data_IF_814737888158
#
_entry.id   IF_814737888158
#
_cell.length_a   1.000
_cell.length_b   1.000
_cell.length_c   1.000
_cell.angle_alpha   90.00
_cell.angle_beta   90.00
_cell.angle_gamma   90.00
#
_symmetry.space_group_name_H-M   'P 1'
#
loop_
_entity.id
_entity.type
_entity.pdbx_description
1 polymer ?
#
# COMPACT_ATOMS: atom_id res chain seq x y z
N UNK A 1 8.42 -17.50 -17.55
CA UNK A 1 8.60 -16.16 -18.12
C UNK A 1 9.40 -15.10 -17.53
N UNK A 2 10.63 -14.51 -17.40
CA UNK A 2 10.78 -13.53 -16.21
C UNK A 2 9.82 -12.35 -16.80
N UNK A 3 9.36 -11.61 -16.23
CA UNK A 3 8.72 -10.16 -16.29
C UNK A 3 9.43 -9.07 -16.31
N UNK A 4 9.05 -7.99 -17.15
CA UNK A 4 10.25 -7.27 -18.09
C UNK A 4 9.48 -5.73 -17.26
N UNK A 5 8.24 -5.74 -17.95
CA UNK A 5 6.73 -4.47 -17.80
C UNK A 5 6.48 -4.52 -15.86
N UNK A 6 5.82 -5.58 -15.53
CA UNK A 6 5.10 -5.89 -14.02
C UNK A 6 6.75 -5.97 -13.40
N UNK A 7 6.47 -4.98 -12.07
CA UNK A 7 6.89 -4.96 -10.94
C UNK A 7 6.75 -5.65 -9.74
N UNK A 8 6.42 -5.85 -8.51
CA UNK A 8 5.81 -6.10 -7.79
C UNK A 8 4.47 -5.78 -7.17
N UNK A 9 4.73 -4.23 -7.68
CA UNK A 9 3.42 -3.78 -7.86
C UNK A 9 2.41 -2.98 -8.98
N UNK A 10 3.01 -3.78 -9.94
CA UNK A 10 2.07 -3.30 -11.40
C UNK A 10 3.12 -2.92 -11.90
N UNK A 11 3.01 -2.08 -13.46
CA UNK A 11 3.60 -0.86 -14.58
C UNK A 11 4.01 -0.09 -13.35
N UNK A 12 5.24 0.15 -13.40
CA UNK A 12 5.57 2.34 -13.14
C UNK A 12 6.61 2.71 -13.31
N UNK A 13 6.49 3.78 -13.76
CA UNK A 13 7.59 4.53 -14.49
C UNK A 13 7.58 6.24 -14.40
N UNK A 14 8.34 7.41 -14.57
CA UNK A 14 8.13 8.51 -15.09
C UNK A 14 7.12 8.64 -16.45
N UNK A 15 6.49 9.53 -16.35
CA UNK A 15 5.18 9.80 -17.47
C UNK A 15 5.98 10.39 -18.69
N UNK A 16 5.04 9.87 -19.95
CA UNK A 16 5.91 10.41 -20.93
C UNK A 16 7.05 9.69 -21.34
N UNK A 17 7.93 8.69 -20.20
CA UNK A 17 9.50 8.16 -20.22
C UNK A 17 9.52 6.94 -20.17
N UNK A 18 10.43 6.25 -21.11
CA UNK A 18 10.21 4.81 -20.94
C UNK A 18 8.83 4.22 -21.37
N UNK A 19 8.52 3.10 -20.14
CA UNK A 19 7.36 2.54 -20.30
C UNK A 19 5.66 3.19 -20.06
N UNK A 20 5.81 4.13 -18.93
CA UNK A 20 4.94 5.22 -19.13
C UNK A 20 4.31 6.10 -19.91
N UNK A 21 4.13 5.34 -21.02
CA UNK A 21 3.00 6.11 -22.70
C UNK A 21 1.87 5.54 -22.48
N UNK A 22 1.34 6.60 -23.22
CA UNK A 22 -0.29 6.46 -23.50
C UNK A 22 -0.62 5.02 -24.93
N UNK A 23 0.64 5.23 -25.58
CA UNK A 23 1.19 3.79 -26.55
C UNK A 23 0.99 2.27 -26.04
N UNK A 24 2.01 2.19 -24.20
CA UNK A 24 1.96 1.55 -23.69
C UNK A 24 0.36 1.34 -22.89
N UNK A 25 0.03 2.11 -22.53
CA UNK A 25 -1.46 2.02 -21.90
C UNK A 25 -2.22 1.44 -22.75
N UNK A 26 -2.28 2.02 -23.76
CA UNK A 26 -3.56 1.27 -24.42
C UNK A 26 -3.06 -0.32 -25.29
N UNK A 27 -1.89 -0.45 -25.44
CA UNK A 27 -1.33 -2.11 -25.25
C UNK A 27 -1.79 -2.97 -24.13
N UNK A 28 -1.33 -1.94 -23.43
CA UNK A 28 -1.89 -2.80 -21.86
C UNK A 28 -3.61 -3.37 -21.75
N UNK A 29 -3.91 -2.57 -22.06
CA UNK A 29 -5.66 -2.21 -22.38
C UNK A 29 -6.12 -3.32 -23.24
N UNK A 30 -5.52 -3.79 -24.51
CA UNK A 30 -5.80 -4.52 -24.96
C UNK A 30 -5.25 -5.93 -25.49
N UNK A 31 -4.01 -6.21 -24.47
CA UNK A 31 -3.54 -7.55 -24.06
C UNK A 31 -4.07 -7.91 -22.67
N UNK A 32 -4.55 -7.08 -21.76
CA UNK A 32 -5.21 -7.29 -20.28
C UNK A 32 -6.74 -7.78 -20.91
N UNK A 33 -7.28 -6.88 -21.98
CA UNK A 33 -8.48 -7.52 -22.29
C UNK A 33 -8.97 -8.25 -23.35
N UNK A 34 -7.41 -9.05 -23.70
CA UNK A 34 -7.60 -10.52 -25.09
C UNK A 34 -7.57 -11.24 -23.72
N UNK A 35 -6.56 -11.47 -22.56
CA UNK A 35 -6.47 -12.55 -21.56
C UNK A 35 -7.63 -12.46 -20.93
N UNK A 36 -9.21 -11.45 -20.53
CA UNK A 36 -9.91 -11.83 -19.70
C UNK A 36 -10.78 -11.69 -20.74
N UNK A 37 -11.17 -11.76 -22.16
CA UNK A 37 -12.13 -11.70 -22.99
C UNK A 37 -12.63 -13.56 -23.19
N UNK A 38 -13.06 -13.86 -22.86
CA UNK A 38 -13.37 -15.30 -22.57
C UNK A 38 -14.48 -15.59 -22.68
N UNK A 39 -15.32 -16.80 -23.51
CA UNK A 39 -16.53 -16.98 -23.18
C UNK A 39 -17.49 -16.39 -23.91
N UNK A 40 -18.75 -16.39 -23.36
CA UNK A 40 -20.09 -15.74 -24.71
C UNK A 40 -20.90 -14.85 -23.82
N UNK A 41 -20.24 -14.39 -22.54
CA UNK A 41 -20.53 -13.27 -21.70
C UNK A 41 -20.31 -11.82 -22.11
N UNK A 42 -20.60 -10.34 -21.85
CA UNK A 42 -20.36 -9.29 -22.17
C UNK A 42 -19.07 -8.46 -20.64
N UNK A 43 -17.91 -8.76 -21.17
CA UNK A 43 -16.98 -8.37 -20.37
C UNK A 43 -16.85 -7.02 -19.91
N UNK A 44 -16.36 -6.93 -18.69
CA UNK A 44 -16.34 -5.68 -18.34
C UNK A 44 -15.32 -5.27 -17.63
N UNK A 45 -14.58 -4.08 -17.78
CA UNK A 45 -13.15 -3.74 -16.68
C UNK A 45 -13.59 -2.35 -15.94
N UNK A 46 -13.26 -2.25 -14.55
CA UNK A 46 -13.37 -0.73 -14.03
C UNK A 46 -12.07 -0.30 -14.08
N UNK A 47 -12.02 1.00 -14.25
CA UNK A 47 -10.77 1.78 -13.79
C UNK A 47 -11.11 2.83 -13.36
N UNK A 48 -10.10 2.93 -12.19
CA UNK A 48 -9.94 4.31 -11.36
C UNK A 48 -8.58 4.57 -11.76
N UNK A 49 -8.35 6.03 -10.81
CA UNK A 49 -7.34 6.69 -10.68
C UNK A 49 -6.72 7.45 -9.76
N UNK A 50 -5.90 8.01 -9.28
CA UNK A 50 -5.63 8.64 -8.17
C UNK A 50 -5.74 10.60 -8.97
N UNK A 51 -5.12 11.55 -8.68
CA UNK A 51 -5.22 12.89 -9.03
C UNK A 51 -4.24 13.40 -10.20
N UNK A 52 -3.18 12.19 -10.36
CA UNK A 52 -2.18 12.84 -11.02
C UNK A 52 -2.88 13.01 -12.64
N UNK A 53 -2.04 14.06 -12.98
CA UNK A 53 -2.52 15.01 -14.32
C UNK A 53 -1.92 13.71 -15.95
N UNK A 54 -1.64 12.91 -15.36
CA UNK A 54 -0.55 11.93 -16.18
C UNK A 54 -1.95 10.90 -16.31
N UNK A 55 -2.79 11.30 -15.35
CA UNK A 55 -4.05 9.96 -15.11
C UNK A 55 -5.08 10.01 -16.08
N UNK A 56 -5.31 11.31 -17.15
CA UNK A 56 -6.24 11.51 -17.82
C UNK A 56 -5.82 10.87 -19.07
N UNK A 57 -4.44 10.83 -19.38
CA UNK A 57 -4.06 10.66 -20.43
C UNK A 57 -3.82 8.72 -20.46
N UNK A 58 -3.40 8.06 -19.33
CA UNK A 58 -3.53 6.94 -19.45
C UNK A 58 -5.24 6.25 -19.64
N UNK A 59 -6.27 6.57 -18.69
CA UNK A 59 -7.25 6.67 -18.82
C UNK A 59 -8.03 6.35 -19.92
N UNK A 60 -7.43 7.19 -20.73
CA UNK A 60 -8.22 7.62 -22.55
C UNK A 60 -7.41 6.25 -23.15
N UNK A 61 -6.13 6.14 -22.95
CA UNK A 61 -5.47 5.06 -23.37
C UNK A 61 -5.91 3.77 -23.02
N UNK A 62 -6.13 3.46 -22.25
CA UNK A 62 -6.84 1.99 -21.11
C UNK A 62 -7.80 1.76 -21.92
N UNK A 63 -9.18 2.69 -22.10
CA UNK A 63 -10.24 2.87 -22.18
C UNK A 63 -10.28 2.26 -23.75
N UNK A 64 -9.53 3.19 -24.69
CA UNK A 64 -8.99 3.20 -26.32
C UNK A 64 -8.89 1.20 -26.31
N UNK A 65 -7.63 0.95 -25.58
CA UNK A 65 -7.34 -0.21 -25.77
C UNK A 65 -8.35 -1.65 -25.50
N UNK A 66 -8.85 -1.50 -23.92
CA UNK A 66 -10.24 -2.57 -23.96
C UNK A 66 -11.56 -2.18 -24.74
N UNK A 67 -11.79 -1.06 -25.47
CA UNK A 67 -13.29 -1.32 -26.06
C UNK A 67 -12.96 -1.85 -26.99
N UNK A 68 -11.25 -1.66 -27.55
CA UNK A 68 -10.98 -2.00 -29.51
C UNK A 68 -10.78 -3.25 -29.00
N UNK A 69 -10.87 -4.29 -28.12
CA UNK A 69 -11.34 -5.88 -27.91
C UNK A 69 -12.36 -6.32 -27.48
N UNK A 70 -13.50 -5.20 -27.38
CA UNK A 70 -14.84 -5.89 -26.88
C UNK A 70 -15.00 -6.07 -25.81
N UNK A 71 -14.37 -5.24 -24.71
CA UNK A 71 -14.53 -5.16 -23.30
C UNK A 71 -15.29 -4.08 -22.84
N UNK A 72 -16.16 -3.60 -22.22
CA UNK A 72 -16.82 -2.32 -22.03
C UNK A 72 -16.25 -1.79 -20.63
N UNK A 73 -16.36 -0.61 -20.44
CA UNK A 73 -15.27 0.05 -19.81
C UNK A 73 -16.02 0.84 -18.69
N UNK A 74 -16.28 0.74 -17.73
CA UNK A 74 -16.23 1.29 -16.57
C UNK A 74 -15.32 2.39 -16.03
N UNK A 75 -15.97 4.11 -15.92
CA UNK A 75 -14.59 4.36 -15.02
C UNK A 75 -15.46 5.11 -13.49
N UNK A 76 -14.48 5.14 -13.06
CA UNK A 76 -15.08 5.62 -11.24
C UNK A 76 -14.68 7.11 -11.66
N UNK A 77 -13.43 7.48 -11.87
CA UNK A 77 -12.68 8.40 -11.78
C UNK A 77 -11.65 8.44 -10.22
N UNK A 78 -11.44 9.52 -9.79
CA UNK A 78 -10.46 9.83 -8.62
C UNK A 78 -11.29 8.53 -7.39
N UNK A 79 -10.54 7.49 -7.13
CA UNK A 79 -10.71 6.61 -6.25
C UNK A 79 -9.79 5.86 -5.87
N UNK A 80 -9.55 5.37 -4.22
CA UNK A 80 -8.77 4.76 -3.57
C UNK A 80 -8.39 3.43 -4.38
N UNK A 81 -6.97 3.09 -4.60
CA UNK A 81 -7.05 1.41 -4.88
C UNK A 81 -7.63 0.54 -4.44
N UNK A 82 -7.91 0.46 -2.89
CA UNK A 82 -9.03 -0.61 -2.89
C UNK A 82 -10.66 -0.51 -2.69
N UNK A 83 -10.77 0.98 -3.58
CA UNK A 83 -12.19 1.24 -3.93
C UNK A 83 -12.05 -0.13 -5.41
N UNK A 84 -11.11 0.42 -6.13
CA UNK A 84 -11.10 0.03 -7.30
C UNK A 84 -11.33 -1.73 -7.14
N UNK A 85 -10.83 -2.34 -6.46
CA UNK A 85 -10.58 -3.78 -5.79
C UNK A 85 -12.14 -4.50 -5.66
N UNK A 86 -12.48 -3.21 -4.35
CA UNK A 86 -13.71 -3.46 -4.11
C UNK A 86 -14.77 -3.06 -5.01
N UNK A 87 -14.98 -2.48 -6.54
CA UNK A 87 -15.91 -2.21 -7.01
C UNK A 87 -15.79 -3.31 -7.85
N UNK A 88 -14.79 -3.61 -8.74
CA UNK A 88 -14.31 -4.53 -9.56
C UNK A 88 -15.25 -6.19 -9.05
N UNK A 89 -15.19 -6.51 -8.03
CA UNK A 89 -16.04 -7.88 -7.32
C UNK A 89 -17.36 -7.15 -7.19
N UNK A 90 -17.64 -6.46 -6.75
CA UNK A 90 -19.37 -5.48 -6.82
C UNK A 90 -19.62 -5.81 -7.65
N UNK A 91 -19.46 -5.05 -8.89
CA UNK A 91 -19.86 -4.89 -10.49
C UNK A 91 -19.89 -6.53 -11.10
N UNK A 92 -19.00 -7.16 -10.76
CA UNK A 92 -18.81 -8.75 -11.08
C UNK A 92 -18.02 -8.07 -12.71
N UNK A 93 -16.95 -7.44 -12.27
CA UNK A 93 -16.16 -7.24 -13.47
C UNK A 93 -14.71 -7.86 -13.14
N UNK A 94 -14.77 -8.37 -15.22
CA UNK A 94 -13.99 -9.18 -15.62
C UNK A 94 -12.24 -8.86 -14.76
N UNK A 95 -11.78 -7.74 -14.76
CA UNK A 95 -10.94 -6.96 -14.30
C UNK A 95 -10.98 -5.85 -14.04
N UNK A 96 -10.08 -5.30 -13.04
CA UNK A 96 -10.04 -3.90 -11.97
C UNK A 96 -8.61 -3.38 -12.81
N UNK A 97 -9.00 -2.10 -12.93
CA UNK A 97 -7.52 -1.21 -13.10
C UNK A 97 -7.30 0.06 -12.52
N UNK A 98 -6.44 0.17 -11.88
CA UNK A 98 -6.14 1.17 -11.14
C UNK A 98 -4.46 2.30 -11.71
N UNK A 99 -4.61 3.39 -11.52
CA UNK A 99 -4.10 4.39 -12.32
C UNK A 99 -3.39 5.34 -11.48
N UNK A 100 -2.70 4.63 -10.89
CA UNK A 100 -1.34 5.42 -9.71
C UNK A 100 -0.28 4.90 -9.49
N UNK A 101 0.80 5.55 -9.16
CA UNK A 101 2.49 5.01 -8.96
C UNK A 101 2.37 6.05 -6.64
N UNK A 102 1.26 5.47 -6.28
CA UNK A 102 0.85 5.46 -4.44
C UNK A 102 1.37 6.61 -4.35
N UNK A 103 2.54 6.58 -3.35
CA UNK A 103 3.05 7.52 -2.42
C UNK A 103 4.50 8.54 -3.37
N UNK A 104 4.51 8.31 -4.78
CA UNK A 104 5.87 8.66 -5.89
C UNK A 104 5.17 10.12 -5.80
N UNK A 105 6.12 11.04 -6.57
CA UNK A 105 5.33 12.46 -6.52
C UNK A 105 4.67 12.21 -8.15
N UNK A 106 3.49 13.14 -8.69
CA UNK A 106 3.03 13.46 -9.64
C UNK A 106 3.94 12.76 -11.16
N UNK A 107 5.38 13.06 -11.11
CA UNK A 107 5.78 12.89 -12.29
C UNK A 107 5.98 11.56 -12.82
N UNK A 108 5.61 10.96 -11.78
CA UNK A 108 5.57 8.94 -11.97
C UNK A 108 3.58 8.72 -11.93
N UNK A 109 3.66 7.25 -12.79
CA UNK A 109 2.49 6.63 -12.55
C UNK A 109 2.76 5.53 -12.76
N UNK A 110 1.45 4.70 -12.53
CA UNK A 110 1.66 3.11 -12.79
C UNK A 110 0.16 2.85 -13.39
N UNK A 111 0.46 1.10 -13.21
CA UNK A 111 -1.14 0.64 -14.01
C UNK A 111 -0.77 -0.37 -13.26
N UNK A 112 -2.14 -0.95 -12.18
CA UNK A 112 -2.33 -1.86 -11.24
C UNK A 112 -3.37 -2.70 -11.72
N UNK A 113 -3.26 -3.89 -11.46
CA UNK A 113 -4.58 -4.65 -12.03
C UNK A 113 -4.83 -5.90 -11.49
N UNK A 114 -5.96 -5.90 -11.27
CA UNK A 114 -7.11 -6.84 -9.99
C UNK A 114 -7.76 -7.56 -11.02
N UNK A 115 -7.67 -9.22 -10.39
CA UNK A 115 -8.91 -10.27 -10.77
C UNK A 115 -10.22 -9.89 -10.52
N UNK A 116 -11.45 -10.67 -11.01
CA UNK A 116 -12.63 -10.63 -10.80
C UNK A 116 -12.82 -10.94 -9.09
N UNK A 117 -12.21 -11.42 -8.77
CA UNK A 117 -12.04 -11.63 -6.91
C UNK A 117 -11.42 -10.77 -6.55
N UNK A 118 -10.82 -9.60 -6.89
CA UNK A 118 -10.21 -8.03 -6.06
C UNK A 118 -8.75 -7.91 -5.62
N UNK A 119 -8.26 -9.23 -6.23
CA UNK A 119 -6.98 -9.07 -5.52
C UNK A 119 -5.76 -8.81 -7.01
N UNK A 120 -4.73 -8.29 -6.45
CA UNK A 120 -4.20 -8.14 -7.66
C UNK A 120 -3.85 -9.52 -8.34
N UNK A 121 -3.56 -9.54 -9.79
CA UNK A 121 -3.42 -10.68 -10.80
C UNK A 121 -2.08 -11.47 -10.52
N UNK A 122 -2.05 -12.86 -10.23
CA UNK A 122 -0.68 -13.56 -10.42
C UNK A 122 0.74 -13.05 -11.27
N UNK A 123 1.54 -13.57 -10.84
CA UNK A 123 2.26 -13.26 -11.68
C UNK A 123 2.77 -14.16 -12.98
N UNK A 124 1.79 -15.37 -13.05
CA UNK A 124 1.58 -16.07 -14.08
C UNK A 124 0.74 -14.78 -15.18
N UNK A 125 -0.21 -14.47 -14.54
CA UNK A 125 -1.11 -13.73 -15.72
C UNK A 125 -0.48 -12.78 -16.06
N UNK A 126 0.75 -11.87 -15.06
CA UNK A 126 1.02 -10.49 -15.73
C UNK A 126 2.14 -10.97 -16.55
N UNK A 127 2.57 -11.67 -16.45
CA UNK A 127 3.60 -12.89 -17.77
C UNK A 127 2.90 -12.86 -18.92
N UNK A 128 1.79 -13.57 -18.76
CA UNK A 128 0.62 -13.59 -20.43
C UNK A 128 0.11 -12.44 -20.77
N UNK A 129 0.01 -11.68 -19.79
CA UNK A 129 -0.36 -10.39 -20.39
C UNK A 129 0.79 -9.64 -21.09
N UNK A 130 1.99 -9.37 -20.65
CA UNK A 130 3.51 -8.95 -21.20
C UNK A 130 3.56 -10.10 -22.68
N UNK A 131 3.47 -10.67 -22.61
CA UNK A 131 3.59 -11.56 -23.56
C UNK A 131 2.76 -11.17 -24.85
N UNK A 132 1.27 -11.28 -24.44
CA UNK A 132 0.43 -10.50 -25.34
C UNK A 132 0.48 -9.24 -25.74
N UNK A 133 1.02 -8.28 -25.02
CA UNK A 133 1.42 -6.35 -25.44
C UNK A 133 2.40 -7.00 -26.58
N UNK A 134 3.31 -7.53 -26.94
CA UNK A 134 4.51 -7.91 -27.61
C UNK A 134 4.23 -8.93 -29.37
N UNK A 135 2.82 -9.29 -29.28
CA UNK A 135 2.07 -9.98 -30.15
C UNK A 135 1.46 -8.70 -31.16
N UNK A 136 0.72 -9.85 -32.06
CA UNK A 136 -0.42 -8.81 -32.59
C UNK A 136 -1.69 -9.14 -31.74
N UNK A 137 -2.96 -8.45 -31.43
CA UNK A 137 -3.75 -8.34 -30.87
C UNK A 137 -5.11 -8.48 -31.54
N UNK A 138 -5.64 -9.62 -31.80
CA UNK A 138 -7.22 -9.75 -32.36
C UNK A 138 -8.03 -8.59 -31.43
N UNK A 139 -8.32 -7.62 -32.76
CA UNK A 139 -9.66 -6.56 -32.40
C UNK A 139 -11.12 -6.86 -32.60
N UNK A 140 -11.90 -6.35 -31.98
CA UNK A 140 -13.15 -6.98 -32.38
C UNK A 140 -13.77 -6.72 -33.32
N UNK A 141 -14.85 -7.06 -34.27
CA UNK A 141 -15.47 -7.03 -35.12
C UNK A 141 -15.95 -5.24 -34.67
N UNK A 142 -16.69 -4.84 -35.65
CA UNK A 142 -17.14 -3.06 -35.40
C UNK A 142 -18.61 -3.74 -34.71
N UNK A 143 -18.96 -4.39 -34.85
CA UNK A 143 -20.61 -4.64 -33.86
C UNK A 143 -20.16 -5.53 -32.60
N UNK A 144 -19.03 -5.49 -31.95
CA UNK A 144 -18.55 -6.54 -30.88
C UNK A 144 -17.59 -5.01 -30.20
N UNK A 145 -17.41 -3.89 -30.71
CA UNK A 145 -16.50 -2.83 -29.87
C UNK A 145 -17.28 -3.26 -28.55
N UNK A 146 -16.88 -2.18 -27.39
CA UNK A 146 -16.81 -2.35 -25.89
C UNK A 146 -17.55 -1.04 -26.32
N UNK A 147 -18.02 -0.51 -25.01
CA UNK A 147 -18.85 0.80 -24.30
C UNK A 147 -17.99 1.45 -23.34
N UNK A 148 -17.98 2.43 -23.09
CA UNK A 148 -17.20 2.79 -22.10
C UNK A 148 -18.58 4.72 -21.78
N UNK A 149 -18.42 3.87 -20.24
CA UNK A 149 -19.19 4.91 -19.53
C UNK A 149 -19.08 5.16 -17.80
N UNK A 150 -18.79 6.20 -17.63
CA UNK A 150 -18.54 6.71 -15.98
C UNK A 150 -20.04 6.28 -15.49
N UNK A 151 -19.41 5.75 -13.89
CA UNK A 151 -20.49 6.05 -12.74
C UNK A 151 -20.40 7.06 -11.75
N UNK A 152 -21.30 7.48 -11.36
CA UNK A 152 -21.40 8.69 -10.40
C UNK A 152 -21.70 7.97 -8.80
N UNK A 153 -22.01 6.91 -8.71
CA UNK A 153 -22.29 5.80 -7.06
C UNK A 153 -20.57 5.61 -6.72
N UNK A 154 -20.21 5.66 -7.69
CA UNK A 154 -18.95 4.65 -7.18
C UNK A 154 -18.17 5.27 -5.88
N UNK A 155 -18.16 6.78 -5.58
CA UNK A 155 -17.96 7.17 -4.15
C UNK A 155 -18.47 6.71 -2.72
N UNK A 156 -19.78 6.85 -3.18
CA UNK A 156 -20.86 6.67 -2.11
C UNK A 156 -20.99 5.08 -1.67
N UNK A 157 -20.67 4.07 -3.00
CA UNK A 157 -20.18 2.74 -2.50
C UNK A 157 -18.94 2.77 -1.96
N UNK A 158 -17.86 2.82 -2.25
CA UNK A 158 -16.81 3.16 -0.79
C UNK A 158 -17.07 3.18 0.47
N UNK A 159 -17.62 4.36 0.05
CA UNK A 159 -17.84 5.24 1.29
C UNK A 159 -18.41 4.47 2.34
N UNK A 160 -19.76 3.55 1.77
CA UNK A 160 -20.37 2.65 2.40
C UNK A 160 -19.75 1.52 3.11
N UNK A 161 -18.87 0.84 2.47
CA UNK A 161 -18.76 -0.44 2.52
C UNK A 161 -17.44 -0.09 3.43
N UNK A 162 -16.21 0.66 3.61
CA UNK A 162 -15.14 1.15 4.88
C UNK A 162 -16.40 1.46 5.68
N UNK A 163 -16.85 1.76 5.94
CA UNK A 163 -17.79 2.25 7.38
C UNK A 163 -18.35 0.59 7.69
N UNK A 164 -18.87 -0.05 6.91
CA UNK A 164 -19.32 -1.48 7.67
C UNK A 164 -17.74 -2.42 8.30
N UNK A 165 -16.27 -1.88 8.31
CA UNK A 165 -15.09 -2.14 9.22
C UNK A 165 -15.69 -1.57 10.42
N UNK A 166 -16.60 -0.07 10.96
CA UNK A 166 -16.76 0.01 11.79
C UNK A 166 -18.39 -0.42 12.64
N UNK A 167 -18.45 -1.21 13.65
CA UNK A 167 -19.39 -1.76 15.02
C UNK A 167 -20.26 -0.65 14.57
N UNK A 168 -21.74 -1.05 14.33
CA UNK A 168 -23.06 -0.01 13.71
C UNK A 168 -23.32 0.81 15.41
N UNK A 169 -23.03 0.61 16.77
CA UNK A 169 -23.22 0.99 17.57
C UNK A 169 -22.01 2.29 17.82
N UNK A 170 -20.87 2.54 17.00
CA UNK A 170 -19.64 3.36 17.31
C UNK A 170 -19.87 4.34 16.43
N UNK A 171 -20.00 5.15 17.46
CA UNK A 171 -19.96 6.72 16.84
C UNK A 171 -18.51 7.57 17.24
N UNK A 172 -18.13 8.50 16.20
CA UNK A 172 -16.87 9.39 16.22
C UNK A 172 -17.37 10.84 17.13
N UNK A 173 -18.98 10.93 17.35
CA UNK A 173 -19.03 12.54 18.11
C UNK A 173 -18.12 12.61 19.47
N UNK A 174 -17.53 14.05 18.86
CA UNK A 174 -16.48 14.28 20.00
C UNK A 174 -15.12 14.34 19.55
N UNK A 175 -15.16 13.40 18.59
CA UNK A 175 -13.51 13.08 18.53
C UNK A 175 -13.14 14.48 16.88
N UNK A 176 -12.28 14.80 17.05
CA UNK A 176 -11.45 15.94 16.44
C UNK A 176 -10.65 15.07 15.42
N UNK A 177 -10.61 14.86 14.27
CA UNK A 177 -9.72 14.57 13.52
C UNK A 177 -8.97 15.35 12.16
N UNK A 178 -7.65 15.38 12.31
CA UNK A 178 -7.30 16.03 11.07
C UNK A 178 -6.87 15.22 10.23
N UNK A 179 -6.99 14.98 8.99
CA UNK A 179 -7.36 14.04 7.87
C UNK A 179 -6.73 14.30 6.53
N UNK A 180 -4.87 14.20 6.48
CA UNK A 180 -4.57 14.32 5.26
C UNK A 180 -4.55 13.29 4.37
N UNK A 181 -5.21 13.92 3.43
CA UNK A 181 -5.18 13.22 2.22
C UNK A 181 -4.22 12.87 0.89
N UNK A 182 -2.97 13.70 1.03
CA UNK A 182 -2.27 13.89 -0.27
C UNK A 182 -2.08 14.30 -1.30
N UNK A 183 -3.32 15.18 -1.23
CA UNK A 183 -3.72 15.76 -2.38
C UNK A 183 -4.15 14.78 -3.45
N UNK A 184 -4.56 13.18 -2.82
CA UNK A 184 -4.78 11.84 -3.53
C UNK A 184 -6.30 11.62 -3.67
N UNK A 185 -6.19 10.62 -4.38
CA UNK A 185 -7.63 9.49 -4.35
C UNK A 185 -8.60 9.36 -3.67
N UNK A 186 -8.23 9.42 -2.27
CA UNK A 186 -8.93 9.53 -1.33
C UNK A 186 -9.47 11.17 -0.48
N UNK A 187 -9.20 12.21 -1.38
CA UNK A 187 -9.38 13.67 -0.96
C UNK A 187 -10.70 13.89 -0.58
N UNK A 188 -11.85 13.10 -1.32
CA UNK A 188 -13.23 13.24 -0.67
C UNK A 188 -13.74 12.10 0.33
N UNK A 189 -13.44 11.01 -0.52
CA UNK A 189 -14.24 9.64 0.34
C UNK A 189 -13.64 9.68 1.78
N UNK A 190 -12.44 9.25 1.95
CA UNK A 190 -12.00 9.36 3.23
C UNK A 190 -12.62 10.56 4.49
N UNK A 191 -12.53 11.83 4.55
CA UNK A 191 -13.08 12.94 5.30
C UNK A 191 -14.59 12.44 5.42
N UNK A 192 -15.12 12.29 4.39
CA UNK A 192 -17.00 11.78 4.11
C UNK A 192 -16.95 10.79 5.05
N UNK A 193 -16.11 9.58 4.95
CA UNK A 193 -16.62 8.17 6.00
C UNK A 193 -16.54 8.73 7.22
N UNK A 194 -15.22 9.38 7.50
CA UNK A 194 -15.13 10.07 9.02
C UNK A 194 -16.28 10.67 9.89
N UNK A 195 -16.99 11.96 8.81
CA UNK A 195 -17.44 12.84 9.41
C UNK A 195 -18.92 11.83 9.55
N UNK A 196 -19.24 11.18 8.37
CA UNK A 196 -20.66 10.37 8.54
C UNK A 196 -20.42 9.49 9.86
N UNK A 197 -19.99 9.18 10.24
CA UNK A 197 -19.51 8.49 11.59
C UNK A 197 -19.60 9.32 12.88
N UNK A 198 -19.48 10.34 12.67
CA UNK A 198 -20.13 11.41 13.49
C UNK A 198 -18.77 12.62 14.37
N UNK A 199 -17.49 12.33 13.78
CA UNK A 199 -16.41 13.23 13.63
C UNK A 199 -16.13 14.71 13.38
N UNK A 200 -15.56 15.63 14.01
CA UNK A 200 -15.48 16.69 13.45
C UNK A 200 -14.53 16.87 12.43
N UNK A 201 -14.29 17.07 11.47
CA UNK A 201 -12.95 16.64 10.15
C UNK A 201 -12.19 17.84 9.81
N UNK A 202 -10.94 17.88 10.19
CA UNK A 202 -10.30 18.97 9.64
C UNK A 202 -9.36 18.35 8.51
N UNK A 203 -9.57 18.87 7.04
CA UNK A 203 -8.72 18.49 5.96
C UNK A 203 -7.55 18.75 5.98
N UNK A 204 -6.42 18.10 5.59
CA UNK A 204 -5.04 18.80 5.04
C UNK A 204 -5.05 17.69 3.70
N UNK A 205 -4.23 18.39 2.66
CA UNK A 205 -4.30 17.55 1.14
C UNK A 205 -5.16 17.33 0.57
N UNK A 206 -6.51 17.94 0.38
CA UNK A 206 -7.93 17.36 -0.28
C UNK A 206 -8.23 18.65 -1.12
N UNK A 207 -7.00 19.22 -1.99
CA UNK A 207 -7.48 19.86 -3.41
C UNK A 207 -6.25 19.75 -4.12
N UNK A 208 -6.50 18.64 -4.70
CA UNK A 208 -5.33 18.11 -5.76
C UNK A 208 -5.67 18.96 -7.28
N UNK A 209 -4.45 19.77 -7.77
CA UNK A 209 -4.63 20.26 -9.10
C UNK A 209 -3.83 18.91 -10.33
N UNK A 210 -3.68 17.77 -9.89
CA UNK A 210 -3.00 17.54 -10.96
C UNK A 210 -1.10 17.36 -11.05
N UNK A 211 -0.65 18.24 -10.05
CA UNK A 211 0.51 18.00 -9.97
C UNK A 211 1.13 18.04 -8.40
N UNK A 212 0.34 17.99 -7.27
CA UNK A 212 0.74 18.54 -6.07
C UNK A 212 0.67 16.94 -5.47
N UNK A 213 0.31 15.93 -5.96
CA UNK A 213 0.19 14.83 -5.10
C UNK A 213 1.47 14.65 -4.25
N UNK A 214 0.91 14.00 -2.57
CA UNK A 214 2.26 13.55 -2.08
C UNK A 214 3.30 14.60 -1.77
N UNK A 215 3.29 15.92 -2.06
CA UNK A 215 4.44 17.19 -2.36
C UNK A 215 4.30 17.76 -1.22
N UNK A 216 5.02 17.29 -0.33
CA UNK A 216 4.37 17.75 0.89
C UNK A 216 3.77 17.72 2.07
N UNK A 217 3.01 16.40 1.70
CA UNK A 217 1.74 16.04 2.54
C UNK A 217 1.77 14.69 2.36
N UNK A 218 0.88 14.20 2.85
CA UNK A 218 0.92 12.68 3.00
C UNK A 218 1.42 11.41 3.73
N UNK A 219 1.28 10.68 3.77
CA UNK A 219 1.85 9.41 4.96
C UNK A 219 3.57 9.12 4.93
N UNK A 220 4.31 10.26 3.55
CA UNK A 220 5.03 9.98 3.49
C UNK A 220 6.53 11.65 3.51
N UNK A 221 5.06 12.17 4.28
CA UNK A 221 5.42 13.48 4.76
C UNK A 221 4.61 14.38 5.66
N UNK A 222 4.84 13.46 7.10
CA UNK A 222 3.79 13.87 7.88
C UNK A 222 3.96 15.12 9.01
N UNK A 223 4.93 15.87 8.36
CA UNK A 223 5.37 17.51 9.25
C UNK A 223 4.55 18.30 8.96
N UNK A 224 3.43 18.63 7.74
CA UNK A 224 2.37 19.75 8.07
C UNK A 224 1.10 18.78 9.11
N UNK A 225 1.08 17.49 8.36
CA UNK A 225 0.02 16.82 9.64
C UNK A 225 -0.27 17.20 10.80
N UNK A 226 1.76 16.84 11.60
CA UNK A 226 1.74 16.75 13.09
C UNK A 226 2.06 18.01 13.12
N UNK A 227 1.82 19.40 12.45
CA UNK A 227 1.82 20.72 13.04
C UNK A 227 0.55 20.90 12.93
N UNK A 228 -0.62 20.47 11.78
CA UNK A 228 -2.01 20.83 12.50
C UNK A 228 -2.71 19.61 13.44
N UNK A 229 -2.38 19.02 13.85
CA UNK A 229 -2.83 18.08 14.92
C UNK A 229 -2.77 18.96 15.91
N UNK A 230 -1.68 19.52 16.12
CA UNK A 230 -1.06 20.77 17.58
C UNK A 230 -2.38 21.46 17.11
N UNK A 231 -1.56 22.62 17.07
CA UNK A 231 -2.40 23.78 16.28
C UNK A 231 -3.61 23.48 16.61
N UNK A 232 -4.48 22.53 16.11
CA UNK A 232 -6.35 22.40 15.85
C UNK A 232 -6.57 21.98 17.71
N UNK A 233 -5.72 21.88 18.06
CA UNK A 233 -5.66 21.00 19.30
C UNK A 233 -6.51 19.02 19.29
N UNK A 234 -6.48 18.34 18.06
CA UNK A 234 -6.99 17.19 17.58
C UNK A 234 -6.37 16.20 18.03
N UNK A 235 -7.68 15.38 18.46
CA UNK A 235 -7.37 14.23 19.48
C UNK A 235 -6.12 13.44 18.04
N UNK A 236 -6.60 13.58 17.22
CA UNK A 236 -5.61 12.68 16.02
C UNK A 236 -5.04 12.92 14.80
N UNK A 237 -4.09 12.53 14.47
CA UNK A 237 -4.31 13.09 12.85
C UNK A 237 -4.33 11.67 12.22
N UNK A 238 -4.65 11.45 11.10
CA UNK A 238 -4.53 10.66 9.29
C UNK A 238 -4.07 11.06 8.87
N UNK A 239 -2.66 10.63 8.05
CA UNK A 239 -2.39 10.64 6.94
C UNK A 239 -2.45 9.34 6.16
N UNK A 240 -2.92 9.83 4.80
CA UNK A 240 -2.82 8.50 3.56
C UNK A 240 -2.01 9.08 2.63
N UNK A 241 -1.87 8.00 1.65
CA UNK A 241 -1.09 8.15 0.35
C UNK A 241 -1.21 8.51 -1.05
N UNK A 242 -1.15 8.67 -1.94
CA UNK A 242 -1.50 9.18 -3.03
C UNK A 242 -3.01 8.70 -3.69
N UNK A 243 -3.00 6.58 -3.65
CA UNK A 243 -3.59 5.90 -3.27
C UNK A 243 -4.25 5.38 -2.15
N UNK A 244 -4.40 6.11 -1.10
CA UNK A 244 -4.73 5.41 0.07
C UNK A 244 -4.80 4.12 0.31
N UNK A 245 -4.14 3.46 0.10
CA UNK A 245 -3.23 2.08 0.30
C UNK A 245 -2.41 1.79 1.68
N UNK A 246 -2.22 3.62 2.29
CA UNK A 246 -1.07 3.35 3.49
C UNK A 246 -1.83 4.21 4.39
N UNK A 247 -1.20 3.93 5.60
CA UNK A 247 -1.83 5.17 6.56
C UNK A 247 -0.46 4.70 7.72
N UNK A 248 -0.65 6.41 7.65
CA UNK A 248 0.38 6.56 9.24
C UNK A 248 -0.72 7.71 9.83
N UNK A 249 -0.38 7.50 11.25
CA UNK A 249 -1.26 8.20 12.59
C UNK A 249 -0.41 8.95 13.12
N UNK A 250 -0.34 10.20 13.60
CA UNK A 250 -0.44 11.33 14.32
C UNK A 250 -1.41 11.09 15.83
N UNK A 251 -0.37 10.75 17.44
CA UNK A 251 -1.30 11.64 18.41
C UNK A 251 -1.74 12.96 18.57
N UNK A 252 -2.51 13.47 19.14
CA UNK A 252 -2.68 14.45 20.20
C UNK A 252 -1.33 15.07 20.04
N UNK A 253 0.03 14.79 20.41
CA UNK A 253 0.92 15.10 20.87
C UNK A 253 2.12 15.42 19.42
N UNK A 254 1.48 15.47 18.47
CA UNK A 254 1.83 15.38 17.26
C UNK A 254 3.34 14.13 17.07
N UNK A 255 3.43 13.31 17.91
CA UNK A 255 3.85 11.93 17.73
C UNK A 255 3.43 11.23 16.75
N UNK A 256 4.27 10.40 15.66
CA UNK A 256 4.02 10.05 14.52
C UNK A 256 3.65 8.38 15.44
N UNK A 257 2.79 7.43 14.72
CA UNK A 257 2.74 6.27 14.75
C UNK A 257 2.19 5.09 13.61
N UNK A 258 3.39 4.70 13.24
CA UNK A 258 4.07 3.59 12.21
C UNK A 258 3.05 2.68 12.50
N UNK A 259 3.20 2.10 10.91
CA UNK A 259 2.41 0.37 10.69
C UNK A 259 2.62 -0.62 11.58
N UNK A 260 3.54 -0.77 12.50
CA UNK A 260 3.85 -1.58 12.97
C UNK A 260 3.00 -1.01 14.24
N UNK A 261 2.84 -0.07 15.00
CA UNK A 261 2.52 -0.10 16.17
C UNK A 261 0.20 -0.07 15.94
N UNK A 262 0.57 0.61 14.46
CA UNK A 262 -1.19 0.09 14.07
C UNK A 262 -1.62 -1.57 13.79
N UNK A 263 -1.06 -1.95 13.35
CA UNK A 263 -0.86 -3.55 13.28
C UNK A 263 -0.96 -4.31 14.81
N UNK A 264 -0.15 -3.90 15.71
CA UNK A 264 -0.77 -4.52 17.08
C UNK A 264 -1.58 -4.44 17.33
N UNK A 265 -2.07 -2.77 17.36
CA UNK A 265 -3.19 -2.57 18.12
C UNK A 265 -4.70 -3.12 17.39
N UNK A 266 -4.74 -3.02 16.24
CA UNK A 266 -5.76 -3.69 15.60
C UNK A 266 -5.34 -5.52 16.15
N UNK A 267 -4.41 -6.30 15.67
CA UNK A 267 -4.35 -7.47 15.88
C UNK A 267 -4.62 -7.68 17.05
N UNK A 268 -3.91 -6.53 18.28
CA UNK A 268 -4.56 -7.14 19.88
C UNK A 268 -6.09 -6.81 19.90
N UNK A 269 -6.87 -6.14 19.55
CA UNK A 269 -8.20 -6.13 19.73
C UNK A 269 -9.01 -7.06 19.12
N UNK A 270 -8.70 -7.25 17.94
CA UNK A 270 -9.45 -8.38 17.01
C UNK A 270 -8.69 -9.79 17.96
N UNK A 271 -7.52 -10.52 18.28
CA UNK A 271 -7.26 -11.15 19.01
C UNK A 271 -8.48 -11.27 20.72
N UNK A 272 -8.48 -10.43 21.77
CA UNK A 272 -9.45 -10.04 22.76
C UNK A 272 -10.45 -10.17 22.37
N UNK A 273 -11.07 -10.28 20.90
CA UNK A 273 -12.81 -10.32 20.94
C UNK A 273 -13.07 -11.76 19.60
N UNK A 274 -11.82 -12.57 20.01
CA UNK A 274 -11.61 -13.70 19.23
C UNK A 274 -12.16 -14.03 18.11
N UNK A 275 -11.68 -12.96 17.52
CA UNK A 275 -11.48 -12.02 15.50
C UNK A 275 -10.66 -12.54 15.38
N UNK A 276 -9.58 -12.52 15.40
CA UNK A 276 -8.13 -12.90 14.84
C UNK A 276 -7.97 -14.24 14.40
N UNK A 277 -7.65 -14.34 13.47
CA UNK A 277 -7.08 -16.09 12.28
C UNK A 277 -5.95 -16.40 12.04
N UNK A 278 -5.56 -17.28 12.35
CA UNK A 278 -4.09 -17.56 12.08
C UNK A 278 -2.67 -18.04 12.65
N UNK A 279 -3.81 -17.72 14.38
CA UNK A 279 -2.69 -17.22 15.78
C UNK A 279 -1.96 -16.19 15.24
N UNK A 280 -1.71 -15.27 14.73
CA UNK A 280 -0.95 -14.20 14.44
C UNK A 280 -1.13 -12.91 13.14
N UNK A 281 -0.17 -12.52 12.93
CA UNK A 281 -0.30 -11.42 11.72
C UNK A 281 1.18 -12.03 10.87
N UNK A 282 1.28 -11.33 9.83
CA UNK A 282 1.73 -11.13 8.76
C UNK A 282 2.62 -9.81 8.09
N UNK A 283 3.88 -9.89 8.75
CA UNK A 283 4.57 -8.53 8.41
C UNK A 283 5.36 -8.78 7.39
N UNK A 284 6.11 -7.97 7.25
CA UNK A 284 7.55 -7.56 6.09
C UNK A 284 8.86 -7.97 7.20
N UNK A 285 9.97 -8.61 6.46
CA UNK A 285 11.19 -8.16 7.33
C UNK A 285 11.73 -6.80 7.69
N UNK A 286 10.98 -5.87 7.43
CA UNK A 286 11.28 -4.82 7.42
C UNK A 286 10.20 -4.53 8.90
N UNK A 287 9.25 -4.89 9.49
CA UNK A 287 8.92 -4.56 10.94
C UNK A 287 9.72 -4.84 12.18
N UNK A 288 9.74 -3.93 13.07
CA UNK A 288 10.41 -3.72 14.34
C UNK A 288 10.69 -5.36 15.10
N UNK A 289 11.44 -5.72 15.79
CA UNK A 289 11.62 -6.40 16.67
C UNK A 289 10.32 -6.52 17.89
N UNK A 290 10.63 -5.31 17.87
CA UNK A 290 9.55 -4.98 19.26
C UNK A 290 8.25 -5.03 18.87
N UNK A 291 7.50 -5.05 17.61
CA UNK A 291 6.28 -5.75 17.32
C UNK A 291 5.89 -7.13 17.45
N UNK A 292 7.45 -7.73 17.01
CA UNK A 292 7.07 -9.63 17.24
C UNK A 292 7.46 -9.54 18.82
N UNK A 293 8.48 -9.35 19.79
CA UNK A 293 8.46 -9.47 20.99
C UNK A 293 6.90 -9.14 21.64
N UNK A 294 6.33 -7.71 21.35
CA UNK A 294 5.03 -7.68 21.79
C UNK A 294 4.03 -8.81 21.18
N UNK A 295 3.86 -9.38 20.00
CA UNK A 295 2.86 -10.20 20.04
C UNK A 295 3.54 -11.84 20.43
N UNK A 296 4.45 -12.18 20.43
CA UNK A 296 4.95 -13.22 21.37
C UNK A 296 4.32 -13.18 22.99
N UNK A 297 4.48 -11.95 23.55
CA UNK A 297 4.21 -11.40 25.03
C UNK A 297 2.61 -12.07 24.93
N UNK A 298 1.90 -12.06 23.67
CA UNK A 298 0.45 -12.09 23.95
C UNK A 298 0.30 -13.67 23.50
N UNK A 299 0.40 -14.75 23.49
CA UNK A 299 0.86 -15.82 22.73
C UNK A 299 0.20 -16.00 20.80
N UNK A 300 0.67 -14.51 19.99
CA UNK A 300 0.53 -14.37 18.72
C UNK A 300 2.05 -14.58 18.00
N UNK A 301 2.10 -15.02 17.01
CA UNK A 301 3.07 -15.26 16.44
C UNK A 301 3.33 -14.20 15.25
N UNK A 302 4.10 -13.95 14.64
CA UNK A 302 4.60 -12.59 13.88
C UNK A 302 5.86 -13.50 12.62
N UNK A 303 4.91 -14.11 11.55
CA UNK A 303 5.22 -14.07 10.41
C UNK A 303 5.54 -13.36 9.21
N UNK A 304 7.45 -13.57 8.88
CA UNK A 304 8.13 -12.16 8.46
C UNK A 304 8.39 -13.13 6.80
N UNK A 305 7.80 -11.45 5.91
CA UNK A 305 7.75 -12.39 4.35
C UNK A 305 8.97 -11.23 3.48
N UNK A 306 9.18 -11.43 2.41
CA UNK A 306 9.30 -10.58 1.99
C UNK A 306 9.21 -8.84 1.95
N UNK A 307 10.01 -8.13 1.73
CA UNK A 307 8.97 -6.63 1.49
C UNK A 307 8.50 -6.64 0.17
N UNK A 308 7.35 -6.32 -0.15
CA UNK A 308 6.03 -6.09 -1.24
C UNK A 308 4.81 -6.66 -0.48
N UNK A 309 3.63 -5.98 -0.39
CA UNK A 309 2.35 -6.10 -0.36
C UNK A 309 1.87 -7.62 -0.84
N UNK A 310 2.21 -8.08 -1.98
CA UNK A 310 2.20 -9.17 -2.90
C UNK A 310 2.65 -10.76 -1.65
N UNK A 311 3.52 -10.28 -1.34
CA UNK A 311 4.20 -11.47 -0.37
C UNK A 311 3.81 -11.75 0.77
N UNK A 312 3.15 -10.16 1.85
CA UNK A 312 2.42 -10.48 2.69
C UNK A 312 0.61 -11.05 2.74
N UNK A 313 0.29 -10.95 1.57
CA UNK A 313 -0.99 -11.27 1.09
C UNK A 313 -1.16 -13.14 0.71
N UNK A 314 0.43 -13.29 -0.06
CA UNK A 314 0.16 -14.38 -0.34
C UNK A 314 0.45 -15.40 1.10
N UNK A 315 1.55 -15.24 2.25
CA UNK A 315 1.29 -15.60 2.87
C UNK A 315 0.11 -15.70 4.07
N UNK A 316 -0.12 -14.42 4.24
CA UNK A 316 -1.55 -14.14 4.78
C UNK A 316 -3.02 -15.55 4.01
N UNK A 317 -2.91 -15.72 3.00
CA UNK A 317 -3.57 -16.53 2.31
C UNK A 317 -3.41 -18.13 2.70
N UNK A 318 -2.33 -18.44 2.31
CA UNK A 318 -1.27 -19.54 2.86
C UNK A 318 -2.18 -19.84 4.01
N UNK A 319 -1.73 -19.23 5.17
CA UNK A 319 -1.64 -19.48 6.71
C UNK A 319 -2.93 -19.00 7.70
N UNK A 320 -3.82 -18.83 6.68
CA UNK A 320 -5.33 -17.72 6.88
C UNK A 320 -5.07 -17.26 7.80
N UNK A 321 -4.30 -15.88 7.69
CA UNK A 321 -4.06 -15.17 8.41
C UNK A 321 -5.46 -13.92 7.93
N UNK A 322 -6.22 -13.40 9.07
CA UNK A 322 -6.86 -11.79 8.38
C UNK A 322 -6.62 -10.38 8.49
N UNK A 323 -5.17 -10.58 9.22
CA UNK A 323 -4.24 -9.24 9.45
C UNK A 323 -3.10 -9.15 9.11
N UNK A 324 -2.32 -8.34 8.10
CA UNK A 324 -0.97 -8.30 7.73
C UNK A 324 -0.81 -7.09 7.20
N UNK A 325 0.24 -6.38 7.05
CA UNK A 325 0.65 -5.26 6.42
C UNK A 325 2.43 -4.56 6.41
N UNK A 326 2.63 -3.69 6.56
CA UNK A 326 3.85 -3.05 6.78
C UNK A 326 4.42 -1.91 7.77
N UNK A 327 5.57 -1.55 7.71
CA UNK A 327 5.69 -0.41 9.06
C UNK A 327 5.57 0.66 8.15
N UNK A 328 5.26 0.91 6.81
CA UNK A 328 5.14 1.85 6.21
C UNK A 328 3.83 1.87 5.99
N UNK A 329 3.01 1.20 6.63
CA UNK A 329 1.40 1.81 6.83
C UNK A 329 0.41 1.26 5.76
N UNK A 330 1.01 0.45 5.25
CA UNK A 330 -0.04 -1.07 3.83
C UNK A 330 -0.53 -2.22 4.67
N UNK A 331 -1.60 -1.71 4.84
CA UNK A 331 -2.70 -2.51 5.90
C UNK A 331 -3.42 -3.30 5.23
N UNK A 332 -3.37 -4.65 5.72
CA UNK A 332 -4.28 -5.65 5.04
C UNK A 332 -4.97 -6.13 5.89
N UNK A 333 -6.74 -5.80 5.40
CA UNK A 333 -7.50 -6.26 6.94
C UNK A 333 -8.53 -7.04 5.97
N UNK A 334 -8.64 -8.76 5.72
CA UNK A 334 -8.91 -9.40 4.74
C UNK A 334 -10.25 -9.81 4.66
N UNK A 335 -11.04 -9.42 6.26
CA UNK A 335 -12.57 -9.34 6.36
C UNK A 335 -13.02 -8.00 5.94
N UNK A 336 -12.43 -7.34 5.22
CA UNK A 336 -12.59 -5.92 4.87
C UNK A 336 -12.39 -5.68 3.36
N UNK A 337 -10.87 -6.01 3.22
CA UNK A 337 -10.48 -5.41 1.53
C UNK A 337 -9.87 -6.60 1.15
N UNK A 338 -9.44 -6.36 -0.28
CA UNK A 338 -8.81 -7.58 -0.63
C UNK A 338 -7.11 -7.03 -1.04
N UNK A 339 -6.93 -5.61 -0.45
CA UNK A 339 -5.53 -4.89 -0.97
C UNK A 339 -5.42 -4.32 0.65
N UNK A 340 -4.52 -3.55 0.67
CA UNK A 340 -4.15 -2.44 1.61
C UNK A 340 -5.33 -1.23 1.60
N UNK A 341 -5.93 -1.29 2.51
CA UNK A 341 -6.80 0.08 2.85
C UNK A 341 -6.50 1.09 3.68
N UNK A 342 -5.98 2.05 3.39
CA UNK A 342 -5.53 3.33 4.64
C UNK A 342 -6.91 3.77 5.50
N UNK A 343 -8.12 3.60 4.42
CA UNK A 343 -8.98 4.29 4.83
C UNK A 343 -9.93 3.16 6.25
N UNK A 344 -10.08 2.04 5.68
CA UNK A 344 -10.58 0.82 6.91
C UNK A 344 -9.60 0.61 8.28
N UNK A 345 -7.77 0.59 7.31
CA UNK A 345 -7.36 0.58 8.68
C UNK A 345 -7.36 2.21 9.69
N UNK A 346 -7.67 3.49 8.94
CA UNK A 346 -8.02 4.47 9.91
C UNK A 346 -9.16 4.52 10.56
N UNK A 347 -10.66 3.75 10.07
CA UNK A 347 -11.75 3.72 10.83
C UNK A 347 -11.13 2.80 12.75
N UNK A 348 -10.63 1.33 11.70
CA UNK A 348 -10.36 0.54 13.00
C UNK A 348 -9.86 1.37 14.07
N UNK A 349 -8.55 2.38 13.95
CA UNK A 349 -8.19 2.86 14.86
C UNK A 349 -8.60 3.90 15.79
N UNK A 350 -9.77 4.71 15.01
CA UNK A 350 -10.67 5.72 16.10
C UNK A 350 -11.55 4.96 16.43
N UNK A 351 -11.75 4.00 15.68
CA UNK A 351 -13.10 2.61 16.76
C UNK A 351 -12.26 2.43 18.07
N UNK A 352 -11.75 2.41 18.29
CA UNK A 352 -10.17 1.56 18.71
C UNK A 352 -10.07 2.72 19.87
N UNK A 353 -10.04 3.58 19.19
CA UNK A 353 -9.84 5.05 20.22
C UNK A 353 -11.37 5.62 20.79
N UNK A 354 -12.45 5.53 20.67
CA UNK A 354 -13.73 5.72 21.12
C UNK A 354 -14.17 5.10 22.21
N UNK A 355 -13.89 3.24 21.80
CA UNK A 355 -13.90 2.25 22.68
C UNK A 355 -12.93 2.13 23.63
N UNK A 356 -11.83 2.76 23.90
CA UNK A 356 -10.80 2.88 25.06
C UNK A 356 -11.02 4.03 26.14
N UNK A 357 -12.03 4.74 25.41
CA UNK A 357 -12.00 6.54 26.32
C UNK A 357 -10.40 7.40 26.96
N UNK A 358 -9.65 6.11 25.91
CA UNK A 358 -7.63 7.29 26.32
C UNK A 358 -7.12 7.87 24.86
N UNK A 359 -6.70 8.75 25.53
CA UNK A 359 -6.16 9.63 23.98
C UNK A 359 -5.34 8.73 23.47
N UNK A 360 -5.37 9.13 22.45
CA UNK A 360 -4.54 8.57 21.25
C UNK A 360 -2.72 8.67 21.48
N UNK A 361 -1.81 9.58 22.22
CA UNK A 361 -0.71 9.01 23.18
C UNK A 361 -0.62 8.05 23.66
N UNK A 362 -1.46 7.53 24.31
CA UNK A 362 -1.59 6.02 25.36
C UNK A 362 -2.18 4.91 25.06
N UNK A 363 -2.85 4.96 23.67
CA UNK A 363 -3.34 3.84 23.34
C UNK A 363 -2.57 3.29 22.06
N UNK A 364 -2.04 3.97 21.31
CA UNK A 364 -1.40 3.71 19.98
C UNK A 364 0.11 3.62 19.73
N UNK A 365 0.71 4.11 21.27
CA UNK A 365 2.11 3.23 21.64
C UNK A 365 1.79 2.49 22.09
N UNK A 366 2.10 1.18 21.26
CA UNK A 366 1.59 -0.28 21.95
C UNK A 366 2.34 -1.13 22.43
N UNK A 367 3.82 -0.87 21.67
CA UNK A 367 5.12 -1.40 22.64
C UNK A 367 6.23 -0.58 22.35
N UNK A 368 6.91 -0.79 23.18
CA UNK A 368 8.95 0.33 23.05
C UNK A 368 9.20 -0.52 21.55
N UNK A 369 9.38 0.75 20.89
CA UNK A 369 10.31 -0.07 19.69
C UNK A 369 11.98 -0.20 19.81
N UNK A 370 12.58 -1.44 19.50
CA UNK A 370 14.06 -1.09 19.50
C UNK A 370 14.48 -0.44 18.67
N UNK A 371 15.49 0.18 19.02
CA UNK A 371 16.45 1.00 17.94
C UNK A 371 16.69 0.20 16.28
N UNK A 372 16.54 0.64 15.71
CA UNK A 372 16.54 0.10 14.11
C UNK A 372 17.42 1.51 13.14
N UNK A 373 18.17 0.59 12.67
CA UNK A 373 19.28 1.65 11.48
C UNK A 373 19.18 1.03 10.05
N UNK A 374 18.68 1.89 8.92
CA UNK A 374 18.85 1.41 7.60
C UNK A 374 19.59 2.73 6.79
N UNK A 375 20.78 2.28 6.34
CA UNK A 375 21.29 2.55 5.43
C UNK A 375 21.35 1.97 3.89
N UNK A 376 21.58 3.04 3.03
CA UNK A 376 22.00 2.58 1.89
C UNK A 376 23.13 2.81 1.06
N UNK A 377 23.77 1.58 0.40
CA UNK A 377 24.98 2.36 -0.19
C UNK A 377 24.75 1.61 -1.44
N UNK A 378 25.26 2.85 -2.46
CA UNK A 378 25.00 2.34 -3.75
C UNK A 378 26.47 1.78 -4.33
N UNK A 379 26.42 1.31 -5.41
CA UNK A 379 27.50 0.61 -6.05
C UNK A 379 27.15 0.35 -7.31
N UNK A 380 28.42 0.52 -8.18
CA UNK A 380 28.57 0.78 -9.73
C UNK A 380 28.40 -0.07 -10.17
N UNK A 381 28.29 -1.54 -10.26
CA UNK A 381 28.19 -3.22 -10.61
C UNK A 381 28.89 -4.08 -9.56
N UNK A 382 29.06 -5.06 -10.49
CA UNK A 382 29.61 -6.60 -9.49
C UNK A 382 28.44 -6.73 -8.80
N UNK A 383 28.84 -7.44 -7.68
CA UNK A 383 28.40 -8.55 -6.53
C UNK A 383 28.96 -7.87 -5.34
N UNK A 384 29.16 -6.90 -4.67
CA UNK A 384 29.65 -7.21 -3.46
C UNK A 384 29.16 -7.91 -2.18
N UNK A 385 28.19 -8.35 -2.51
CA UNK A 385 27.57 -9.63 -1.50
C UNK A 385 28.55 -10.85 -1.48
N UNK A 386 28.84 -10.83 -2.34
CA UNK A 386 29.80 -12.35 -2.51
C UNK A 386 30.91 -12.41 -1.74
N UNK A 387 31.80 -10.99 -2.14
CA UNK A 387 33.22 -10.86 -1.50
C UNK A 387 33.17 -11.08 -0.09
N UNK A 388 34.17 -12.08 0.15
CA UNK A 388 34.48 -13.23 1.06
C UNK A 388 34.73 -11.93 2.03
N UNK A 389 35.24 -10.80 2.45
CA UNK A 389 35.49 -9.76 3.16
C UNK A 389 34.18 -9.35 3.93
N UNK A 390 33.42 -9.20 2.99
CA UNK A 390 31.93 -8.91 3.19
C UNK A 390 30.94 -9.74 3.98
N UNK A 391 30.86 -10.97 3.60
CA UNK A 391 30.54 -11.99 3.84
C UNK A 391 30.80 -12.42 5.82
N UNK A 392 32.20 -11.87 5.95
CA UNK A 392 32.83 -12.47 7.46
C UNK A 392 32.34 -11.35 8.31
N UNK A 393 32.11 -9.93 7.68
CA UNK A 393 31.64 -8.92 8.73
C UNK A 393 30.64 -8.88 8.80
N UNK A 394 29.47 -9.34 7.45
CA UNK A 394 28.23 -9.60 8.31
C UNK A 394 27.75 -10.95 9.05
N UNK A 395 28.58 -12.20 9.37
CA UNK A 395 28.26 -13.07 9.53
C UNK A 395 29.52 -12.53 11.42
N UNK A 396 30.28 -12.02 11.59
CA UNK A 396 30.59 -11.41 12.87
C UNK A 396 29.46 -10.71 13.19
N UNK A 397 28.71 -9.61 12.54
CA UNK A 397 27.20 -8.46 13.12
C UNK A 397 26.60 -9.63 13.39
N UNK A 398 26.10 -10.72 12.69
CA UNK A 398 24.86 -11.67 13.13
C UNK A 398 25.11 -12.50 14.46
N UNK A 399 26.56 -12.67 14.98
CA UNK A 399 26.89 -13.08 15.96
C UNK A 399 26.66 -12.25 17.30
N UNK A 400 27.08 -11.05 16.93
CA UNK A 400 27.16 -10.37 17.96
C UNK A 400 25.64 -9.50 18.10
N UNK A 401 24.52 -9.70 17.25
CA UNK A 401 23.45 -9.19 17.67
C UNK A 401 22.22 -10.79 17.87
N UNK A 402 22.70 -11.57 17.88
CA UNK A 402 22.16 -13.24 18.20
C UNK A 402 21.54 -12.95 19.44
N UNK A 403 20.45 -13.15 19.17
CA UNK A 403 19.18 -12.87 20.53
C UNK A 403 18.92 -11.75 21.14
N UNK A 404 19.52 -10.57 20.79
CA UNK A 404 19.26 -9.13 21.28
C UNK A 404 19.06 -8.39 19.93
N UNK A 405 19.68 -8.91 18.92
CA UNK A 405 19.13 -8.02 17.56
C UNK A 405 18.70 -8.27 16.37
N UNK A 406 18.98 -8.01 15.28
CA UNK A 406 18.39 -8.43 14.14
C UNK A 406 18.96 -7.97 12.84
N UNK A 407 19.26 -8.69 11.51
CA UNK A 407 20.17 -8.09 10.64
C UNK A 407 19.41 -8.56 9.14
N UNK A 408 19.06 -7.31 8.89
CA UNK A 408 18.65 -7.30 7.23
C UNK A 408 19.53 -6.67 5.96
N UNK A 409 19.82 -7.63 4.95
CA UNK A 409 20.68 -6.96 3.99
C UNK A 409 20.00 -7.17 2.67
N UNK A 410 19.93 -6.71 1.87
CA UNK A 410 19.36 -7.30 0.43
C UNK A 410 19.95 -6.00 -0.40
N UNK A 411 20.03 -6.40 -2.15
CA UNK A 411 20.10 -5.54 -2.85
C UNK A 411 18.53 -4.98 -3.12
N UNK A 412 18.63 -3.59 -3.38
CA UNK A 412 16.87 -2.96 -4.05
C UNK A 412 16.77 -3.69 -5.83
N UNK A 413 15.06 -4.04 -5.44
CA UNK A 413 15.06 -4.28 -6.77
C UNK A 413 14.95 -3.35 -8.44
N UNK A 414 15.37 -1.85 -7.77
CA UNK A 414 14.58 -0.94 -8.88
C UNK A 414 15.94 0.55 -8.99
N UNK A 415 16.89 -0.26 -7.85
CA UNK A 415 18.10 1.07 -8.01
C UNK A 415 19.47 0.24 -7.58
N UNK A 416 21.09 0.55 -7.88
CA UNK A 416 21.88 0.21 -7.74
C UNK A 416 22.08 0.15 -6.67
N UNK A 417 21.34 0.00 -5.32
CA UNK A 417 21.67 0.33 -3.44
C UNK A 417 21.91 -1.26 -3.14
N UNK A 418 22.51 -1.74 -1.99
CA UNK A 418 22.24 -1.93 -0.87
C UNK A 418 21.97 -1.67 0.37
N UNK A 419 20.61 -2.03 0.69
CA UNK A 419 20.46 -1.78 2.06
C UNK A 419 20.88 -2.74 3.08
N UNK A 420 21.02 -1.97 4.06
CA UNK A 420 21.68 -2.59 5.14
C UNK A 420 20.86 -2.13 6.35
N UNK A 421 20.55 -2.80 7.20
CA UNK A 421 19.38 -2.73 8.10
C UNK A 421 20.00 -3.53 9.86
N UNK A 422 20.08 -3.14 10.66
CA UNK A 422 19.93 -3.63 11.93
C UNK A 422 18.75 -3.41 12.83
N UNK A 423 18.84 -3.86 14.00
CA UNK A 423 17.40 -3.69 14.83
C UNK A 423 18.49 -4.31 16.15
N UNK A 424 18.44 -3.74 17.16
CA UNK A 424 18.67 -4.36 18.63
C UNK A 424 18.50 -3.54 19.74
N UNK A 425 18.94 -4.27 20.83
CA UNK A 425 18.42 -3.29 22.62
C UNK A 425 19.48 -2.20 22.46
N UNK A 426 20.83 -2.43 22.05
CA UNK A 426 21.23 -1.28 21.82
C UNK A 426 21.99 -0.40 20.41
N UNK A 427 21.60 0.56 20.56
CA UNK A 427 21.58 1.95 19.77
C UNK A 427 23.19 2.09 19.29
N UNK A 428 23.68 2.42 20.18
CA UNK A 428 25.25 2.27 19.64
C UNK A 428 25.70 0.79 19.27
N UNK A 429 25.57 -0.09 19.29
CA UNK A 429 25.58 -1.48 18.71
C UNK A 429 25.16 -1.60 17.43
N UNK A 430 23.68 -0.86 17.65
CA UNK A 430 23.16 -1.15 15.73
C UNK A 430 23.47 -0.72 15.06
N UNK A 431 24.38 1.14 15.32
CA UNK A 431 25.25 1.68 14.35
C UNK A 431 26.53 1.31 13.91
N UNK A 432 27.09 0.71 15.03
CA UNK A 432 28.49 0.15 14.52
C UNK A 432 28.09 -1.09 13.85
N UNK A 433 27.53 -2.02 14.07
CA UNK A 433 27.28 -3.24 12.98
C UNK A 433 26.67 -2.46 11.67
N UNK A 434 25.66 -1.46 11.78
CA UNK A 434 25.39 -1.16 9.92
C UNK A 434 26.64 -0.90 9.53
N UNK A 435 27.35 0.80 10.49
CA UNK A 435 28.84 1.01 9.77
C UNK A 435 29.60 -0.13 9.26
N UNK A 436 30.09 -0.75 9.80
CA UNK A 436 31.36 -1.68 9.96
C UNK A 436 30.37 -2.55 7.96
N UNK A 437 29.45 -2.75 8.39
CA UNK A 437 28.73 -3.59 6.77
C UNK A 437 28.89 -2.24 5.47
N UNK A 438 28.40 -1.64 6.04
CA UNK A 438 28.16 -0.42 4.81
C UNK A 438 29.62 -0.03 4.43
N UNK A 439 30.60 0.03 5.27
CA UNK A 439 32.38 0.15 4.98
C UNK A 439 33.01 -0.57 3.96
N UNK A 440 32.37 -2.17 4.67
CA UNK A 440 32.82 -3.34 3.92
C UNK A 440 32.25 -3.55 2.38
N UNK A 441 30.97 -3.36 1.69
CA UNK A 441 30.42 -3.11 0.95
C UNK A 441 30.78 -2.29 0.15
N UNK A 442 30.90 -0.97 0.58
CA UNK A 442 32.30 0.19 -0.45
C UNK A 442 33.64 -0.31 -0.60
N UNK A 443 33.91 -0.84 0.35
CA UNK A 443 35.52 -1.30 -0.22
C UNK A 443 35.81 -2.49 -0.99
N UNK A 444 34.49 -3.12 -1.33
CA UNK A 444 34.38 -4.28 -2.07
C UNK A 444 33.52 -3.88 -3.69
N UNK A 445 33.50 -2.60 -4.16
CA UNK A 445 33.02 -2.45 -4.74
C UNK A 445 34.00 -1.54 -5.84
#
# INVERSE_FOLDING_TARGET
MTRKLFGTDGIRGRTNAGVMTAATAMRVGQAAGTYFVRGGHRHRVVIGKDTRLSGYMMESALVAGFTSVGMDVIMTGPLPTPAIALLTREMRADLGVMISASHNLFADNGIKLFGPDGFKLSDEAEAEIERLMQGDVKLAPAESIGRARRIDDARGRYIHAVKQSVASEIRFDGLKVVVDCAHGAAYQVAPSAIWELGADVVTLGVNPNGTNINDGVGSTAIAALQAKVVEEHADIGIALDGDADRLIVVDEKGRAVDGDQIMALIATRMHDKGALTGGGIVATVMSNLGLERYLAGRGLDLVRTKVGDRYVLEAMKAGGFNVGGEQSGHMILLDHATTGDGTVAALRVLASLVRSGRPASELLHVFDPVPQLLKNVRFDGGRPLDDARVKAVIADAEAQLAGRGRLVIRPSGTEPVIRVMAEGDDRAEVEQVVDAICEAVRAAV
#
